data_IF_729498558004
#
_entry.id   IF_729498558004
#
_cell.length_a   1.000
_cell.length_b   1.000
_cell.length_c   1.000
_cell.angle_alpha   90.00
_cell.angle_beta   90.00
_cell.angle_gamma   90.00
#
_symmetry.space_group_name_H-M   'P 1'
#
loop_
_entity.id
_entity.type
_entity.pdbx_description
1 polymer ?
#
# COMPACT_ATOMS: atom_id res chain seq x y z
N UNK A 1 73.12 -20.26 -38.35
CA UNK A 1 72.85 -18.93 -38.58
C UNK A 1 71.63 -19.10 -37.91
N UNK A 2 70.79 -17.92 -37.33
CA UNK A 2 69.40 -17.83 -36.29
C UNK A 2 69.34 -19.25 -35.65
N UNK A 3 69.09 -18.81 -34.42
CA UNK A 3 68.17 -18.57 -33.07
C UNK A 3 66.80 -18.02 -33.59
N UNK A 4 65.78 -18.25 -32.57
CA UNK A 4 65.46 -18.27 -31.31
C UNK A 4 63.98 -19.05 -30.84
N UNK A 5 63.32 -19.75 -30.75
CA UNK A 5 63.82 -20.03 -28.63
C UNK A 5 61.81 -21.22 -27.99
N UNK A 6 62.19 -21.46 -27.15
CA UNK A 6 61.30 -21.45 -26.24
C UNK A 6 60.81 -22.94 -26.76
N UNK A 7 60.67 -24.18 -25.55
CA UNK A 7 61.08 -24.43 -24.71
C UNK A 7 60.10 -25.09 -23.67
N UNK A 8 59.21 -26.32 -23.65
CA UNK A 8 59.11 -27.03 -22.61
C UNK A 8 57.73 -26.34 -21.84
N UNK A 9 56.75 -26.89 -21.85
CA UNK A 9 56.60 -28.13 -21.26
C UNK A 9 54.87 -28.77 -21.13
N UNK A 10 55.05 -30.34 -22.00
CA UNK A 10 54.05 -31.53 -21.76
C UNK A 10 53.93 -32.20 -20.39
N UNK A 11 52.07 -31.90 -19.67
CA UNK A 11 51.89 -33.03 -19.01
C UNK A 11 50.27 -33.27 -19.04
N UNK A 12 50.07 -34.08 -20.12
CA UNK A 12 49.19 -34.93 -20.06
C UNK A 12 47.69 -35.13 -18.94
N UNK A 13 46.49 -35.24 -19.52
CA UNK A 13 45.07 -35.97 -18.59
C UNK A 13 45.56 -37.33 -18.18
N UNK A 14 45.46 -37.55 -16.70
CA UNK A 14 45.23 -38.70 -16.36
C UNK A 14 43.97 -38.94 -15.66
N UNK A 15 42.78 -39.43 -15.69
CA UNK A 15 41.97 -39.85 -14.91
C UNK A 15 41.84 -41.56 -15.06
N UNK A 16 42.22 -42.16 -13.50
CA UNK A 16 41.68 -43.26 -13.59
C UNK A 16 41.90 -43.58 -12.13
N UNK A 17 40.64 -44.51 -11.77
CA UNK A 17 39.95 -45.25 -10.42
C UNK A 17 40.85 -45.99 -9.58
N UNK A 18 40.82 -46.45 -8.46
CA UNK A 18 41.13 -47.20 -7.53
C UNK A 18 39.99 -47.63 -6.33
N UNK A 19 39.27 -48.31 -6.77
CA UNK A 19 38.43 -49.40 -5.78
C UNK A 19 38.68 -50.56 -4.66
N UNK A 20 38.26 -50.36 -3.51
CA UNK A 20 37.47 -51.57 -3.06
C UNK A 20 37.74 -50.86 -1.20
N UNK A 21 36.15 -51.17 -0.22
CA UNK A 21 35.67 -52.56 -0.51
C UNK A 21 33.97 -52.89 -0.03
N UNK A 22 32.81 -52.62 -0.27
CA UNK A 22 31.80 -52.69 0.53
C UNK A 22 31.76 -53.81 1.39
N UNK A 23 30.84 -53.29 2.32
CA UNK A 23 30.01 -54.18 3.27
C UNK A 23 28.77 -53.72 4.25
N UNK A 24 27.40 -53.87 3.38
CA UNK A 24 26.58 -53.72 4.23
C UNK A 24 26.60 -54.80 5.57
N UNK A 25 25.83 -54.75 7.12
CA UNK A 25 24.85 -54.21 7.45
C UNK A 25 25.16 -54.26 8.75
N UNK A 26 24.80 -53.28 9.86
CA UNK A 26 22.79 -53.57 10.67
C UNK A 26 22.46 -52.30 11.51
N UNK A 27 21.62 -52.35 11.42
CA UNK A 27 20.53 -50.98 12.75
C UNK A 27 20.77 -51.47 14.24
N UNK A 28 20.72 -51.07 15.02
CA UNK A 28 20.36 -51.31 16.57
C UNK A 28 20.12 -49.52 17.05
N UNK A 29 18.47 -49.31 17.54
CA UNK A 29 18.18 -48.32 18.68
C UNK A 29 18.31 -47.99 19.25
N UNK A 30 18.75 -46.77 20.47
CA UNK A 30 17.83 -45.67 20.35
C UNK A 30 17.97 -45.05 21.08
N UNK A 31 17.53 -43.30 21.67
CA UNK A 31 17.58 -42.61 22.70
C UNK A 31 18.38 -41.43 23.44
N UNK A 32 18.57 -40.55 22.77
CA UNK A 32 17.61 -39.28 23.02
C UNK A 32 17.92 -38.36 23.58
N UNK A 33 17.86 -37.20 23.52
CA UNK A 33 18.16 -35.55 23.96
C UNK A 33 19.06 -35.20 22.99
N UNK A 34 18.15 -34.84 21.81
CA UNK A 34 18.68 -33.01 21.27
C UNK A 34 17.89 -32.31 21.87
N UNK A 35 18.12 -31.17 22.81
CA UNK A 35 17.19 -30.00 22.80
C UNK A 35 17.19 -29.10 21.98
N UNK A 36 15.67 -29.18 21.58
CA UNK A 36 15.52 -27.59 20.99
C UNK A 36 15.46 -26.96 22.21
N UNK A 37 16.17 -26.45 22.72
CA UNK A 37 16.03 -24.67 23.07
C UNK A 37 15.13 -24.26 22.27
N UNK A 38 14.05 -23.81 22.38
CA UNK A 38 13.00 -23.17 21.29
C UNK A 38 14.01 -21.60 21.89
N UNK A 39 13.59 -21.13 20.88
CA UNK A 39 14.24 -19.73 20.66
C UNK A 39 13.23 -19.00 20.50
N UNK A 40 12.33 -18.81 21.96
CA UNK A 40 11.47 -17.55 22.44
C UNK A 40 12.02 -16.77 21.57
N UNK A 41 12.30 -16.26 20.50
CA UNK A 41 12.22 -14.83 20.08
C UNK A 41 11.24 -14.04 20.96
N UNK A 42 11.87 -13.41 22.32
CA UNK A 42 11.26 -12.31 23.49
C UNK A 42 10.70 -11.31 22.20
N UNK A 43 9.56 -11.21 21.44
CA UNK A 43 9.14 -9.76 21.12
C UNK A 43 8.55 -9.15 22.02
N UNK A 44 9.56 -8.70 22.47
CA UNK A 44 9.58 -7.43 23.84
C UNK A 44 8.71 -6.23 23.39
N UNK A 45 7.36 -6.50 23.54
CA UNK A 45 6.29 -5.19 22.96
C UNK A 45 7.36 -3.95 22.98
N UNK A 46 7.71 -3.25 22.38
CA UNK A 46 8.21 -1.96 22.69
C UNK A 46 7.27 -1.09 22.47
N UNK A 47 7.14 -0.76 23.92
CA UNK A 47 5.86 0.76 23.96
C UNK A 47 6.56 1.95 24.04
N UNK A 48 5.46 3.31 23.27
CA UNK A 48 6.44 4.61 23.50
C UNK A 48 5.23 5.58 23.66
N UNK A 49 5.48 6.44 24.60
CA UNK A 49 4.36 7.77 24.84
C UNK A 49 5.16 8.58 23.74
N UNK A 50 3.65 8.65 22.56
CA UNK A 50 4.19 9.32 21.24
C UNK A 50 4.00 11.18 22.00
N UNK A 51 3.03 11.15 22.85
CA UNK A 51 2.13 12.60 23.07
C UNK A 51 2.01 12.56 24.76
N UNK A 52 2.67 13.88 25.29
CA UNK A 52 2.08 14.04 26.50
C UNK A 52 1.37 15.22 26.67
N UNK A 53 0.32 15.47 27.31
CA UNK A 53 -0.52 16.48 27.28
C UNK A 53 -0.27 17.07 29.06
N UNK A 54 -0.21 18.25 29.10
CA UNK A 54 -0.54 18.79 31.27
C UNK A 54 -1.53 19.83 31.25
N UNK A 55 -2.56 18.92 31.59
CA UNK A 55 -3.89 20.37 32.48
C UNK A 55 -3.17 21.74 32.25
N UNK A 56 -3.91 23.10 32.56
CA UNK A 56 -3.36 24.27 32.95
C UNK A 56 -2.41 24.45 34.02
N UNK A 57 -2.88 23.99 34.60
CA UNK A 57 -2.19 23.82 36.33
C UNK A 57 -1.16 22.75 36.35
N UNK A 58 -0.87 22.10 35.42
CA UNK A 58 0.27 20.84 35.57
C UNK A 58 -0.12 20.13 36.45
N UNK A 59 -1.33 19.65 37.20
CA UNK A 59 -1.37 19.10 38.45
C UNK A 59 -1.73 17.73 37.56
N UNK A 60 -2.01 17.72 36.03
CA UNK A 60 -3.02 16.25 35.60
C UNK A 60 -1.92 16.17 34.28
N UNK A 61 -2.04 14.91 33.93
CA UNK A 61 -1.07 14.71 32.76
C UNK A 61 -2.00 13.46 32.21
N UNK A 62 -1.80 13.78 30.57
CA UNK A 62 -2.53 12.73 30.27
C UNK A 62 -1.77 11.86 28.70
N UNK A 63 -1.32 10.99 28.71
CA UNK A 63 -0.26 10.16 27.90
C UNK A 63 -0.88 9.52 27.12
N UNK A 64 -0.65 10.06 25.64
CA UNK A 64 -0.87 8.69 24.70
C UNK A 64 0.94 8.03 24.67
N UNK A 65 0.20 6.61 24.03
CA UNK A 65 1.27 5.99 24.21
C UNK A 65 0.81 4.50 22.64
N UNK A 66 1.89 4.24 22.37
CA UNK A 66 2.02 3.25 21.54
C UNK A 66 2.27 1.72 21.59
N UNK A 67 1.99 0.69 21.48
CA UNK A 67 2.65 -0.67 21.54
C UNK A 67 3.58 -1.49 19.78
N UNK A 68 4.33 -1.91 19.66
CA UNK A 68 5.04 -2.61 18.41
C UNK A 68 5.85 -1.21 17.66
N UNK A 69 6.30 -0.49 18.57
CA UNK A 69 6.88 0.81 17.77
C UNK A 69 7.61 0.77 16.86
N UNK A 70 8.31 0.66 15.48
CA UNK A 70 9.69 0.49 14.99
C UNK A 70 10.59 0.66 15.39
N UNK A 71 11.77 0.24 15.69
CA UNK A 71 13.41 0.42 15.88
C UNK A 71 13.43 2.29 15.84
N UNK A 72 12.86 2.97 14.56
CA UNK A 72 14.01 4.03 13.73
C UNK A 72 13.04 4.97 13.90
N UNK A 73 11.44 4.57 14.31
CA UNK A 73 10.08 5.80 14.51
C UNK A 73 9.03 5.07 15.50
N UNK A 74 9.00 5.71 16.45
CA UNK A 74 8.40 5.57 17.25
C UNK A 74 6.75 5.96 16.75
N UNK A 75 6.57 6.64 16.11
CA UNK A 75 5.33 6.89 15.14
C UNK A 75 4.91 5.93 14.35
N UNK A 76 5.62 4.85 13.92
CA UNK A 76 5.34 4.09 13.17
C UNK A 76 5.46 2.33 13.64
N UNK A 77 4.10 1.94 13.49
CA UNK A 77 3.62 0.53 14.54
C UNK A 77 3.90 -0.46 13.68
N UNK A 78 4.18 -1.63 13.87
CA UNK A 78 4.80 -2.73 12.54
C UNK A 78 4.38 -4.12 13.22
N UNK A 79 4.02 -4.20 14.32
CA UNK A 79 3.52 -5.50 14.78
C UNK A 79 2.54 -6.10 14.65
N UNK A 80 2.21 -7.32 15.08
CA UNK A 80 0.91 -8.22 14.42
C UNK A 80 -0.46 -7.77 15.15
N UNK A 81 -0.22 -6.94 16.25
CA UNK A 81 -1.08 -6.23 17.09
C UNK A 81 -0.31 -5.20 17.82
N UNK A 82 -1.28 -3.78 16.97
CA UNK A 82 -0.91 -2.22 17.72
C UNK A 82 -1.70 -1.61 18.18
N UNK A 83 -1.41 -1.24 19.56
CA UNK A 83 -2.48 -0.60 19.88
C UNK A 83 -1.99 0.55 20.20
N UNK A 84 -2.87 1.62 19.99
CA UNK A 84 -2.40 3.46 20.70
C UNK A 84 -3.91 3.33 21.96
N UNK A 85 -3.10 3.74 22.52
CA UNK A 85 -3.88 4.05 24.14
C UNK A 85 -3.45 5.31 25.24
N UNK A 86 -4.22 5.75 25.98
CA UNK A 86 -4.48 6.68 26.43
C UNK A 86 -4.26 6.43 28.08
N UNK A 87 -3.66 7.87 28.77
CA UNK A 87 -3.87 7.17 30.21
C UNK A 87 -3.73 8.81 31.03
N UNK A 88 -4.64 8.40 32.01
CA UNK A 88 -4.62 10.41 32.78
C UNK A 88 -3.76 9.66 34.03
N UNK A 89 -3.39 10.54 34.56
CA UNK A 89 -2.02 10.97 35.50
C UNK A 89 -2.14 11.83 36.81
N UNK A 90 -2.78 11.92 37.97
CA UNK A 90 -2.23 13.01 38.90
C UNK A 90 -0.91 13.07 39.10
N UNK A 91 -0.17 14.45 38.98
CA UNK A 91 0.92 14.37 39.60
C UNK A 91 1.01 14.83 41.18
N UNK A 92 1.42 14.03 41.96
CA UNK A 92 2.05 14.60 43.28
C UNK A 92 3.72 14.72 43.21
N UNK A 93 4.36 16.26 43.39
CA UNK A 93 5.49 16.45 42.54
C UNK A 93 6.54 15.74 42.12
N UNK A 94 6.73 15.18 41.85
CA UNK A 94 7.34 14.31 40.63
C UNK A 94 6.82 12.79 40.85
N UNK A 95 6.19 12.19 41.79
CA UNK A 95 5.18 11.07 41.08
C UNK A 95 4.09 11.47 40.05
N UNK A 96 4.07 10.22 39.34
CA UNK A 96 2.52 10.16 38.15
C UNK A 96 1.67 9.29 38.89
N UNK A 97 0.80 9.10 39.46
CA UNK A 97 -0.84 8.73 40.21
C UNK A 97 -1.65 8.05 39.22
N UNK A 98 -1.62 6.83 38.50
CA UNK A 98 -2.34 6.24 37.35
C UNK A 98 -4.27 6.51 37.94
N UNK A 99 -5.17 7.17 36.84
CA UNK A 99 -6.41 7.42 37.40
C UNK A 99 -7.15 6.60 36.19
N UNK A 100 -7.16 6.61 34.77
CA UNK A 100 -7.85 6.25 33.63
C UNK A 100 -6.85 5.87 32.95
N UNK A 101 -7.61 4.58 32.13
CA UNK A 101 -6.38 4.28 30.79
C UNK A 101 -8.00 3.86 30.10
N UNK A 102 -7.75 4.22 28.54
CA UNK A 102 -8.68 4.16 27.31
C UNK A 102 -7.85 3.52 26.12
N UNK A 103 -8.43 2.73 25.41
CA UNK A 103 -7.72 2.22 23.77
C UNK A 103 -8.23 3.18 22.77
N UNK A 104 -7.95 3.58 22.11
CA UNK A 104 -7.99 4.51 21.18
C UNK A 104 -7.69 3.71 19.87
N UNK A 105 -7.40 2.97 19.17
CA UNK A 105 -6.75 1.94 18.48
C UNK A 105 -6.63 0.77 18.77
N UNK A 106 -6.86 0.01 18.40
CA UNK A 106 -6.30 -1.82 18.19
C UNK A 106 -6.48 -2.89 17.24
N UNK A 107 -5.85 -3.00 16.37
CA UNK A 107 -5.96 -3.25 14.92
C UNK A 107 -4.46 -4.56 15.02
N UNK A 108 -5.52 -5.86 13.79
CA UNK A 108 -4.60 -6.79 13.73
C UNK A 108 -4.08 -6.94 12.41
N UNK A 109 -3.09 -7.47 12.42
CA UNK A 109 -1.99 -6.97 10.61
C UNK A 109 -1.83 -5.99 9.63
N UNK A 110 -2.26 -5.25 10.60
CA UNK A 110 -2.07 -3.52 9.78
C UNK A 110 -0.78 -2.94 10.05
N UNK A 111 -0.02 -2.06 9.28
CA UNK A 111 0.92 -1.39 9.90
C UNK A 111 0.09 0.50 9.95
N UNK A 112 0.63 0.95 10.72
CA UNK A 112 -0.25 2.10 11.93
C UNK A 112 0.79 2.70 11.92
N UNK A 113 0.94 3.97 10.93
CA UNK A 113 1.28 5.51 10.80
C UNK A 113 0.52 7.03 11.48
N UNK A 114 1.11 7.20 12.47
CA UNK A 114 0.87 8.21 12.78
C UNK A 114 1.46 9.70 12.74
N UNK A 115 0.81 10.71 11.72
CA UNK A 115 1.23 11.56 11.67
C UNK A 115 1.97 12.86 12.73
N UNK A 116 2.91 12.99 12.95
CA UNK A 116 3.80 13.63 13.97
C UNK A 116 4.13 15.28 14.01
N UNK A 117 3.26 15.62 12.73
CA UNK A 117 3.70 17.01 12.43
C UNK A 117 2.07 17.75 12.35
N UNK A 118 1.03 16.60 12.02
CA UNK A 118 -0.17 17.21 11.50
C UNK A 118 -1.67 16.50 12.89
N UNK A 119 -1.39 17.11 14.43
CA UNK A 119 -1.92 17.51 15.80
C UNK A 119 -2.49 18.50 15.94
N UNK A 120 -3.65 19.21 16.45
CA UNK A 120 -3.82 19.89 17.26
C UNK A 120 -4.54 20.22 18.75
N UNK A 121 -4.07 21.22 19.62
CA UNK A 121 -4.87 21.13 20.84
C UNK A 121 -5.56 22.01 21.15
N UNK A 122 -7.10 22.16 21.05
CA UNK A 122 -7.91 23.05 21.26
C UNK A 122 -9.26 22.79 22.11
N UNK A 123 -9.75 24.22 22.78
CA UNK A 123 -11.18 24.43 23.11
C UNK A 123 -12.10 24.55 22.60
N UNK A 124 -13.14 23.90 22.87
CA UNK A 124 -14.49 23.58 22.26
C UNK A 124 -15.56 23.87 24.00
N UNK A 125 -16.77 24.54 23.40
CA UNK A 125 -17.83 24.23 24.94
C UNK A 125 -16.90 24.27 26.25
N UNK A 126 -15.86 25.08 26.96
CA UNK A 126 -14.35 24.98 27.65
C UNK A 126 -14.14 23.71 27.73
N UNK A 127 -14.35 22.48 27.32
CA UNK A 127 -13.54 21.68 27.36
C UNK A 127 -12.20 21.53 26.64
N UNK A 128 -11.21 20.81 27.07
CA UNK A 128 -9.98 20.95 26.17
C UNK A 128 -10.19 19.58 25.05
N UNK A 129 -9.50 19.74 23.88
CA UNK A 129 -9.11 18.78 22.91
C UNK A 129 -8.00 18.48 22.05
N UNK A 130 -7.65 17.20 22.21
CA UNK A 130 -6.38 16.89 21.20
C UNK A 130 -6.69 16.14 20.14
N UNK A 131 -6.44 16.70 19.16
CA UNK A 131 -6.88 15.97 17.87
C UNK A 131 -5.15 15.47 17.21
N UNK A 132 -5.74 13.93 15.78
CA UNK A 132 -4.41 13.75 15.71
C UNK A 132 -4.69 12.84 14.59
N UNK A 133 -4.00 12.63 13.61
CA UNK A 133 -4.20 11.60 12.41
C UNK A 133 -3.12 10.28 12.66
N UNK A 134 -4.15 9.51 12.40
CA UNK A 134 -3.18 8.18 11.73
C UNK A 134 -3.68 7.35 10.18
N UNK A 135 -2.63 7.01 10.05
CA UNK A 135 -2.94 6.12 8.50
C UNK A 135 -2.75 4.42 9.42
N UNK A 136 -3.85 3.68 8.75
CA UNK A 136 -3.80 1.85 8.88
C UNK A 136 -4.03 1.83 7.28
N UNK A 137 -2.52 0.73 7.19
CA UNK A 137 -2.60 -0.03 5.91
C UNK A 137 -2.50 -1.33 6.22
N UNK A 138 -2.81 -2.63 5.61
CA UNK A 138 -3.06 -4.03 5.26
C UNK A 138 -1.09 -4.57 5.50
N UNK A 139 -0.78 -5.32 6.02
CA UNK A 139 0.29 -5.86 6.57
C UNK A 139 0.71 -6.59 5.22
N UNK A 140 -0.96 -7.21 4.32
CA UNK A 140 -0.69 -8.62 3.32
C UNK A 140 -0.92 -7.42 2.07
N UNK A 141 -0.51 -8.04 0.76
CA UNK A 141 -0.71 -7.04 -0.41
C UNK A 141 -1.90 -7.05 -1.42
N UNK A 142 -2.64 -8.02 -0.62
CA UNK A 142 -3.88 -8.46 -1.32
C UNK A 142 -4.72 -7.31 -0.49
N UNK A 143 -4.68 -6.36 0.09
CA UNK A 143 -5.49 -5.62 0.24
C UNK A 143 -5.55 -4.20 0.18
N UNK A 144 -5.71 -3.23 -0.24
CA UNK A 144 -5.52 -2.03 -0.93
C UNK A 144 -6.03 -0.64 -0.09
N UNK A 145 -6.97 -1.24 0.67
CA UNK A 145 -7.78 -0.26 1.91
C UNK A 145 -6.81 0.46 2.76
N UNK A 146 -6.95 1.58 2.74
CA UNK A 146 -5.98 2.45 3.46
C UNK A 146 -6.73 3.14 4.42
N UNK A 147 -6.91 3.48 6.06
CA UNK A 147 -7.86 3.94 6.57
C UNK A 147 -6.92 5.24 7.28
N UNK A 148 -7.50 6.05 7.07
CA UNK A 148 -7.27 7.69 8.10
C UNK A 148 -8.30 7.63 9.27
N UNK A 149 -7.69 7.44 10.37
CA UNK A 149 -8.52 7.95 11.56
C UNK A 149 -7.95 9.12 12.30
N UNK A 150 -8.77 10.41 11.94
CA UNK A 150 -8.77 11.13 12.39
C UNK A 150 -9.34 11.26 13.81
N UNK A 151 -8.64 11.45 15.07
CA UNK A 151 -9.28 11.30 16.23
C UNK A 151 -8.82 12.42 17.00
N UNK A 152 -10.04 12.54 18.10
CA UNK A 152 -10.35 13.63 18.60
C UNK A 152 -10.46 13.47 20.01
N UNK A 153 -9.48 13.34 20.81
CA UNK A 153 -9.42 12.79 22.75
C UNK A 153 -9.65 14.53 23.41
N UNK A 154 -10.89 14.26 24.06
CA UNK A 154 -11.24 15.47 25.45
C UNK A 154 -10.33 14.51 26.40
N UNK A 155 -8.96 15.67 26.77
CA UNK A 155 -8.49 15.28 27.61
C UNK A 155 -8.81 15.27 29.02
N UNK A 156 -9.69 16.13 29.23
CA UNK A 156 -10.39 16.07 30.57
C UNK A 156 -11.42 14.53 31.32
N UNK A 157 -11.54 13.86 30.15
CA UNK A 157 -12.18 12.53 30.61
C UNK A 157 -11.99 11.46 29.65
N UNK A 158 -11.22 11.50 28.72
CA UNK A 158 -10.36 10.81 27.75
C UNK A 158 -11.33 10.35 26.87
N UNK A 159 -12.50 11.07 26.65
CA UNK A 159 -13.58 10.80 25.40
C UNK A 159 -12.66 10.32 24.59
N UNK A 160 -13.19 9.69 22.95
CA UNK A 160 -12.34 10.02 21.63
C UNK A 160 -13.88 10.28 20.75
N UNK A 161 -13.50 10.94 20.06
CA UNK A 161 -14.39 10.55 18.41
C UNK A 161 -13.51 10.81 17.41
N UNK A 162 -14.25 9.52 16.38
CA UNK A 162 -12.76 9.22 15.18
C UNK A 162 -14.14 9.37 13.90
N UNK A 163 -13.08 10.29 12.83
CA UNK A 163 -13.76 10.52 11.52
C UNK A 163 -12.78 9.36 11.14
N UNK A 164 -13.47 8.72 10.21
CA UNK A 164 -12.59 7.67 9.09
C UNK A 164 -13.19 8.51 7.81
N UNK A 165 -11.56 8.12 7.01
CA UNK A 165 -11.63 8.08 5.58
C UNK A 165 -10.88 7.15 4.96
N UNK A 166 -11.23 6.66 3.70
CA UNK A 166 -11.54 5.09 3.55
C UNK A 166 -11.05 5.16 2.21
N UNK A 167 -9.99 4.82 1.56
CA UNK A 167 -9.65 4.60 0.14
C UNK A 167 -8.10 4.10 -0.36
N UNK A 168 -7.47 4.22 -1.45
CA UNK A 168 -6.77 3.74 -1.96
C UNK A 168 -5.46 4.54 -2.15
N UNK A 169 -4.45 4.64 -2.02
CA UNK A 169 -3.38 5.26 -3.19
C UNK A 169 -3.67 5.05 -4.68
N UNK A 170 -3.73 6.36 -5.30
CA UNK A 170 -3.95 6.24 -6.90
C UNK A 170 -3.00 7.47 -7.74
N UNK A 171 -2.64 7.09 -8.40
CA UNK A 171 -1.78 8.01 -9.39
C UNK A 171 -2.18 9.73 -9.71
N UNK A 172 -3.76 9.67 -9.35
CA UNK A 172 -4.58 11.16 -9.07
C UNK A 172 -4.06 11.45 -7.69
N UNK A 173 -3.65 10.65 -6.97
CA UNK A 173 -3.95 11.42 -5.59
C UNK A 173 -2.58 11.83 -5.14
N UNK A 174 -1.75 11.59 -5.95
CA UNK A 174 0.65 11.77 -5.15
C UNK A 174 0.28 11.10 -3.62
N UNK A 175 0.88 11.78 -3.18
CA UNK A 175 0.84 11.49 -1.24
C UNK A 175 0.03 10.95 -0.65
N UNK A 176 -1.46 11.49 -1.23
CA UNK A 176 -2.61 11.43 -0.97
C UNK A 176 -3.67 10.30 -0.94
N UNK A 177 -4.56 9.67 0.29
CA UNK A 177 -5.27 8.67 -0.59
C UNK A 177 -6.62 9.36 -1.03
N UNK A 178 -6.63 8.66 -2.13
CA UNK A 178 -8.52 8.87 -2.87
C UNK A 178 -9.35 8.03 -2.11
N UNK A 179 -10.69 8.35 -1.72
CA UNK A 179 -11.45 7.79 -0.98
C UNK A 179 -12.65 8.77 -0.30
N UNK A 180 -13.16 8.49 0.78
CA UNK A 180 -14.54 9.16 1.39
C UNK A 180 -14.44 9.30 2.97
N UNK A 181 -14.86 10.11 3.18
CA UNK A 181 -15.62 9.78 4.56
C UNK A 181 -16.28 8.62 4.91
N UNK A 182 -16.44 7.68 5.67
CA UNK A 182 -17.51 7.03 6.39
C UNK A 182 -18.29 7.54 7.11
N UNK A 183 -20.09 7.34 6.92
CA UNK A 183 -20.50 7.64 8.36
C UNK A 183 -20.29 7.01 9.80
N UNK A 184 -20.47 8.20 10.71
CA UNK A 184 -20.58 7.30 12.20
C UNK A 184 -21.67 8.08 12.83
N UNK A 185 -22.59 6.98 13.17
CA UNK A 185 -23.71 7.54 14.11
C UNK A 185 -23.27 8.18 15.13
N UNK A 186 -22.25 7.61 16.00
CA UNK A 186 -22.21 8.88 17.25
C UNK A 186 -21.86 9.87 16.74
N UNK A 187 -20.99 10.35 16.01
CA UNK A 187 -19.97 11.24 15.16
C UNK A 187 -21.41 12.61 15.02
N UNK A 188 -22.55 11.62 14.02
CA UNK A 188 -23.51 12.56 13.39
C UNK A 188 -24.58 13.06 14.84
N UNK A 189 -24.73 12.40 15.78
CA UNK A 189 -25.02 12.88 16.70
C UNK A 189 -24.42 14.11 17.25
N UNK A 190 -22.69 14.81 17.06
CA UNK A 190 -22.59 15.74 17.50
C UNK A 190 -22.02 16.44 16.44
N UNK A 191 -22.77 17.28 15.82
CA UNK A 191 -22.76 18.03 15.13
C UNK A 191 -21.38 18.63 15.24
N UNK A 192 -21.29 19.50 16.56
CA UNK A 192 -20.11 20.72 17.02
C UNK A 192 -18.25 20.10 16.70
N UNK A 193 -18.41 18.76 17.10
CA UNK A 193 -17.28 17.41 17.19
C UNK A 193 -17.12 17.13 15.62
N UNK A 194 -18.27 16.69 14.79
CA UNK A 194 -18.29 16.59 13.38
C UNK A 194 -17.67 17.67 12.67
N UNK A 195 -18.27 19.27 12.68
CA UNK A 195 -17.14 19.89 12.16
C UNK A 195 -15.76 20.64 12.16
N UNK A 196 -15.74 20.05 13.51
CA UNK A 196 -14.25 20.75 14.19
C UNK A 196 -13.43 19.38 12.92
N UNK A 197 -13.66 17.85 13.67
CA UNK A 197 -13.10 16.80 12.50
C UNK A 197 -12.83 17.02 11.53
N UNK A 198 -14.13 17.31 10.65
CA UNK A 198 -13.61 17.45 9.04
C UNK A 198 -13.02 18.79 8.95
N UNK A 199 -12.74 19.11 9.51
CA UNK A 199 -12.15 20.74 9.47
C UNK A 199 -10.39 20.49 9.71
N UNK A 200 -10.21 19.47 10.96
CA UNK A 200 -9.26 18.76 10.55
C UNK A 200 -8.50 17.91 9.91
N UNK A 201 -9.87 16.98 9.35
CA UNK A 201 -9.42 16.11 8.09
C UNK A 201 -9.04 16.58 7.05
N UNK A 202 -9.55 17.85 6.14
CA UNK A 202 -9.31 18.37 5.38
C UNK A 202 -8.23 19.08 4.95
N UNK A 203 -7.15 19.20 6.04
CA UNK A 203 -6.27 20.19 6.07
C UNK A 203 -4.72 18.60 6.02
N UNK A 204 -5.03 17.58 6.48
CA UNK A 204 -4.35 16.79 6.78
C UNK A 204 -3.40 16.32 4.74
N UNK A 205 -2.01 16.29 4.66
CA UNK A 205 -1.66 15.87 3.40
C UNK A 205 -2.36 14.05 2.38
N UNK A 206 -2.87 13.64 3.49
CA UNK A 206 -3.03 12.27 3.21
C UNK A 206 -4.76 12.29 2.66
N UNK A 207 -5.45 13.18 2.68
CA UNK A 207 -6.72 13.55 2.09
C UNK A 207 -6.72 14.08 0.92
N UNK A 208 -6.35 13.34 -0.04
CA UNK A 208 -7.03 13.62 -1.31
C UNK A 208 -7.70 14.64 -1.44
N UNK A 209 -7.74 15.63 -2.44
CA UNK A 209 -8.65 17.05 -2.54
C UNK A 209 -8.61 17.09 -3.56
N UNK A 210 -9.08 16.63 -4.70
CA UNK A 210 -9.15 17.26 -6.05
C UNK A 210 -9.78 18.83 -5.99
N UNK A 211 -9.04 19.01 -7.41
CA UNK A 211 -9.56 20.30 -8.00
C UNK A 211 -10.98 20.35 -8.74
N UNK A 212 -11.31 21.36 -9.18
CA UNK A 212 -12.44 21.67 -9.88
C UNK A 212 -12.49 21.02 -10.90
N UNK A 213 -11.15 21.07 -11.78
CA UNK A 213 -10.57 20.42 -13.10
C UNK A 213 -10.71 18.50 -12.32
N UNK A 214 -9.91 18.10 -12.00
CA UNK A 214 -10.11 16.67 -11.21
C UNK A 214 -11.88 15.91 -10.65
N UNK A 215 -12.36 17.13 -10.35
CA UNK A 215 -14.09 16.76 -10.43
C UNK A 215 -14.67 15.91 -11.80
N UNK A 216 -14.12 16.57 -12.89
CA UNK A 216 -15.00 16.03 -14.17
C UNK A 216 -14.14 14.51 -14.44
N UNK A 217 -15.45 13.49 -14.60
CA UNK A 217 -14.78 12.74 -15.20
C UNK A 217 -14.00 11.93 -16.18
N UNK A 218 -14.15 13.23 -17.05
CA UNK A 218 -13.42 12.93 -18.13
C UNK A 218 -11.75 13.97 -17.72
N UNK A 219 -11.89 14.49 -17.30
CA UNK A 219 -10.31 15.28 -17.28
C UNK A 219 -9.23 13.70 -16.68
N UNK A 220 -8.04 14.03 -17.59
CA UNK A 220 -7.14 12.94 -17.92
C UNK A 220 -6.60 12.48 -16.67
N UNK A 221 -6.15 12.92 -15.71
CA UNK A 221 -6.44 12.33 -14.42
C UNK A 221 -6.86 11.27 -13.90
N UNK A 222 -8.41 11.00 -14.22
CA UNK A 222 -9.24 10.60 -13.76
C UNK A 222 -9.52 9.13 -15.04
N UNK A 223 -8.61 9.00 -15.59
CA UNK A 223 -8.48 7.83 -16.73
C UNK A 223 -9.01 6.11 -16.45
N UNK A 224 -9.03 6.21 -15.07
CA UNK A 224 -8.99 4.81 -14.58
C UNK A 224 -10.21 4.74 -14.06
N UNK A 225 -10.49 5.59 -13.45
CA UNK A 225 -12.27 5.94 -13.14
C UNK A 225 -13.11 6.01 -14.08
N UNK A 226 -12.94 6.22 -14.72
CA UNK A 226 -13.76 6.46 -16.15
C UNK A 226 -13.86 5.56 -16.82
N UNK A 227 -12.28 4.89 -17.26
CA UNK A 227 -12.43 3.31 -17.82
C UNK A 227 -13.38 2.67 -16.97
N UNK A 228 -13.33 2.23 -15.73
CA UNK A 228 -13.92 1.18 -14.39
C UNK A 228 -15.89 1.24 -14.83
N UNK A 229 -15.82 3.10 -14.77
CA UNK A 229 -17.13 4.01 -15.07
C UNK A 229 -17.88 3.07 -16.60
N UNK A 230 -17.17 3.13 -17.79
CA UNK A 230 -17.45 2.95 -18.69
C UNK A 230 -17.70 1.47 -18.92
N UNK A 231 -16.79 0.83 -18.51
CA UNK A 231 -16.62 -0.81 -18.83
C UNK A 231 -17.46 -1.56 -17.37
N UNK A 232 -18.19 -0.89 -16.68
CA UNK A 232 -18.92 -1.85 -15.42
C UNK A 232 -17.76 -2.74 -14.73
N UNK A 233 -16.58 -2.69 -14.31
CA UNK A 233 -15.47 -2.93 -13.98
C UNK A 233 -15.82 -3.52 -12.90
N UNK A 234 -16.88 -3.79 -11.85
CA UNK A 234 -16.92 -3.60 -10.20
C UNK A 234 -18.30 -5.06 -10.45
N UNK A 235 -18.29 -6.20 -11.27
CA UNK A 235 -19.45 -6.89 -11.19
C UNK A 235 -18.90 -8.47 -11.43
N UNK A 236 -17.79 -8.86 -12.39
CA UNK A 236 -17.05 -9.61 -12.43
C UNK A 236 -15.40 -9.62 -12.78
N UNK A 237 -14.32 -11.04 -12.11
CA UNK A 237 -13.20 -10.89 -12.63
C UNK A 237 -12.74 -11.38 -13.65
N UNK A 238 -13.38 -11.11 -14.46
CA UNK A 238 -12.85 -11.75 -16.02
C UNK A 238 -12.55 -10.27 -17.27
N UNK A 239 -12.10 -10.51 -17.57
CA UNK A 239 -11.43 -8.99 -18.80
C UNK A 239 -13.05 -8.74 -19.72
N UNK A 240 -13.11 -7.69 -20.50
CA UNK A 240 -14.62 -7.52 -20.79
C UNK A 240 -14.41 -7.81 -22.13
N UNK A 241 -15.66 -8.58 -23.10
CA UNK A 241 -16.11 -9.13 -24.16
C UNK A 241 -15.81 -7.69 -25.42
N UNK A 242 -15.93 -6.58 -24.81
CA UNK A 242 -15.94 -5.16 -25.46
C UNK A 242 -15.81 -4.15 -24.61
N UNK A 243 -14.34 -3.85 -24.90
CA UNK A 243 -13.52 -2.65 -24.47
C UNK A 243 -13.88 -1.39 -24.47
N UNK A 244 -14.17 -0.88 -23.95
CA UNK A 244 -14.33 0.97 -24.01
C UNK A 244 -13.40 1.63 -23.44
N UNK A 245 -13.02 2.75 -24.26
CA UNK A 245 -11.81 3.48 -23.79
C UNK A 245 -12.16 5.02 -24.33
N UNK A 246 -10.94 6.03 -23.95
CA UNK A 246 -11.41 7.19 -23.80
C UNK A 246 -9.97 7.69 -24.66
N UNK A 247 -9.80 8.65 -25.51
CA UNK A 247 -8.57 9.55 -25.91
C UNK A 247 -8.30 10.45 -25.62
N UNK A 248 -6.94 10.49 -24.71
CA UNK A 248 -6.39 11.49 -24.33
C UNK A 248 -5.27 12.45 -25.05
N UNK A 249 -5.05 13.79 -25.06
CA UNK A 249 -4.19 14.67 -25.83
C UNK A 249 -2.58 14.30 -24.78
N UNK A 250 -3.31 14.27 -23.65
CA UNK A 250 -2.28 14.84 -22.38
C UNK A 250 -1.14 13.58 -22.42
N UNK A 251 0.05 13.03 -21.89
CA UNK A 251 0.92 12.25 -22.12
C UNK A 251 1.16 11.30 -21.19
N UNK A 252 -0.30 10.15 -20.55
CA UNK A 252 -0.61 9.63 -19.67
C UNK A 252 0.85 8.22 -19.73
N UNK A 253 1.57 8.35 -20.21
CA UNK A 253 2.65 7.58 -19.99
C UNK A 253 3.53 8.07 -18.96
N UNK A 254 3.92 9.56 -19.34
CA UNK A 254 4.10 10.70 -18.46
C UNK A 254 3.88 11.07 -16.87
N UNK A 255 2.44 10.74 -17.45
CA UNK A 255 1.67 10.74 -15.93
C UNK A 255 1.87 10.00 -15.12
N UNK A 256 1.89 8.49 -15.85
CA UNK A 256 2.09 7.37 -15.05
C UNK A 256 3.40 7.07 -13.89
N UNK A 257 4.41 7.76 -14.78
CA UNK A 257 5.92 7.34 -14.57
C UNK A 257 6.60 7.09 -14.86
N UNK A 258 8.10 6.62 -14.62
CA UNK A 258 8.83 6.08 -14.94
C UNK A 258 8.05 4.31 -15.77
N UNK A 259 9.02 3.98 -16.42
CA UNK A 259 8.60 2.40 -16.91
C UNK A 259 10.10 1.46 -17.27
N UNK A 260 10.01 0.40 -17.08
CA UNK A 260 11.26 -0.44 -17.75
C UNK A 260 10.95 -0.80 -19.01
N UNK A 261 12.22 -1.32 -19.80
CA UNK A 261 11.78 -1.65 -21.01
C UNK A 261 11.30 -2.39 -21.63
N UNK A 262 11.26 -3.53 -20.36
CA UNK A 262 10.62 -4.97 -21.05
C UNK A 262 8.89 -4.47 -20.49
N UNK A 263 8.34 -3.33 -19.78
CA UNK A 263 7.52 -2.96 -20.21
C UNK A 263 6.31 -2.41 -21.17
N UNK A 264 7.61 -2.59 -22.49
CA UNK A 264 7.21 -1.56 -23.61
C UNK A 264 6.45 -2.99 -24.71
N UNK A 265 6.09 -2.26 -25.11
CA UNK A 265 6.04 -3.36 -26.61
C UNK A 265 5.41 -1.97 -27.85
N UNK A 266 6.22 -2.25 -28.79
CA UNK A 266 5.83 -1.14 -29.63
C UNK A 266 5.81 -2.09 -31.89
N UNK A 267 4.93 -1.39 -32.44
CA UNK A 267 4.86 -1.65 -33.63
C UNK A 267 4.16 -0.14 -34.45
N UNK A 268 4.44 -0.46 -35.67
CA UNK A 268 4.79 0.56 -36.31
C UNK A 268 3.36 1.98 -36.03
N UNK A 269 2.00 0.88 -35.54
CA UNK A 269 1.10 1.76 -35.16
C UNK A 269 0.51 2.44 -34.02
N UNK A 270 0.82 1.42 -32.88
CA UNK A 270 0.67 1.31 -31.64
C UNK A 270 1.97 1.48 -30.84
N UNK A 271 2.63 2.58 -29.77
CA UNK A 271 3.28 2.08 -28.63
C UNK A 271 2.33 2.07 -27.60
N UNK A 272 2.91 0.46 -26.59
CA UNK A 272 2.02 0.31 -25.61
C UNK A 272 2.60 0.07 -24.71
N UNK A 273 2.35 0.65 -23.00
CA UNK A 273 3.20 0.39 -21.72
C UNK A 273 2.69 0.04 -21.11
N UNK A 274 2.71 -1.06 -20.08
CA UNK A 274 2.37 -1.71 -18.83
C UNK A 274 2.69 -1.06 -17.63
N UNK A 275 1.72 -0.94 -16.97
CA UNK A 275 2.28 -0.08 -15.46
C UNK A 275 1.63 -1.33 -14.22
N UNK A 276 1.49 -0.28 -13.12
CA UNK A 276 1.22 -0.84 -11.89
C UNK A 276 -0.27 -2.52 -12.36
N UNK A 277 0.56 -3.43 -11.35
CA UNK A 277 -0.41 -4.70 -11.38
C UNK A 277 -0.62 -4.92 -13.15
N UNK A 278 0.10 -4.41 -14.02
CA UNK A 278 -0.07 -4.84 -15.96
C UNK A 278 -1.41 -3.99 -16.51
N UNK A 279 -2.04 -3.19 -15.64
CA UNK A 279 -3.07 -2.09 -16.81
C UNK A 279 -1.93 -1.84 -17.71
N UNK A 280 -2.61 -0.99 -18.43
CA UNK A 280 -2.23 -1.05 -19.76
C UNK A 280 -2.51 0.38 -20.42
N UNK A 281 -1.63 1.19 -20.71
CA UNK A 281 -1.65 2.45 -21.51
C UNK A 281 -1.01 2.18 -22.95
N UNK A 282 -2.08 2.64 -23.88
CA UNK A 282 -1.69 2.85 -25.26
C UNK A 282 -1.43 3.96 -25.81
N UNK A 283 -0.32 4.36 -27.17
CA UNK A 283 -0.76 5.57 -27.83
C UNK A 283 -0.85 5.10 -29.07
N UNK A 284 -1.90 5.73 -29.42
CA UNK A 284 -1.98 5.62 -31.48
C UNK A 284 -1.28 6.31 -31.67
N UNK A 285 0.07 5.89 -32.79
CA UNK A 285 0.72 7.10 -33.34
C UNK A 285 -0.02 7.68 -34.51
N UNK A 286 -0.90 7.19 -35.18
CA UNK A 286 -1.42 7.92 -35.85
C UNK A 286 -2.53 9.05 -35.97
N UNK A 287 -3.19 8.74 -34.56
CA UNK A 287 -4.23 9.70 -34.24
C UNK A 287 -3.23 10.79 -33.08
N UNK A 288 -1.89 10.64 -32.51
CA UNK A 288 -1.30 10.85 -31.58
C UNK A 288 -1.94 11.14 -30.60
N UNK A 289 -3.26 10.17 -29.93
CA UNK A 289 -3.80 10.07 -28.97
C UNK A 289 -3.34 9.24 -28.05
N UNK A 290 -3.05 9.04 -26.41
CA UNK A 290 -3.11 8.27 -25.96
C UNK A 290 -4.44 7.14 -24.79
N UNK A 291 -4.87 6.49 -24.58
CA UNK A 291 -5.83 5.62 -24.04
C UNK A 291 -5.62 4.17 -22.83
N UNK A 292 -6.27 4.29 -22.06
CA UNK A 292 -6.15 3.09 -21.15
C UNK A 292 -7.02 1.75 -21.69
N UNK A 293 -6.12 1.32 -20.67
CA UNK A 293 -7.29 -0.56 -20.72
C UNK A 293 -6.48 -0.96 -19.86
N UNK A 294 -7.54 -1.02 -18.71
CA UNK A 294 -7.75 -1.64 -17.58
C UNK A 294 -7.24 -3.55 -17.38
N UNK A 295 -6.53 -4.28 -17.38
CA UNK A 295 -6.34 -5.72 -17.46
C UNK A 295 -6.16 -6.50 -15.86
N UNK A 296 -7.02 -5.87 -15.06
CA UNK A 296 -6.69 -6.09 -13.78
C UNK A 296 -7.38 -7.28 -13.66
N UNK A 297 -6.45 -8.25 -13.45
CA UNK A 297 -6.91 -9.60 -12.50
C UNK A 297 -5.86 -10.11 -11.44
N UNK A 298 -6.38 -9.78 -10.07
CA UNK A 298 -5.32 -10.25 -8.88
C UNK A 298 -5.74 -11.08 -7.81
N UNK A 299 -6.81 -12.20 -8.58
CA UNK A 299 -7.47 -13.17 -7.54
C UNK A 299 -6.22 -14.01 -6.96
N UNK A 300 -5.18 -14.17 -7.65
CA UNK A 300 -3.88 -15.39 -7.31
C UNK A 300 -2.81 -14.85 -7.76
N UNK A 301 -2.79 -13.87 -8.34
CA UNK A 301 -1.23 -13.17 -8.79
C UNK A 301 -1.70 -12.27 -9.80
N UNK A 302 -0.30 -10.97 -9.92
CA UNK A 302 -0.55 -9.66 -10.82
C UNK A 302 0.09 -9.74 -11.34
N UNK A 303 1.21 -10.79 -11.94
CA UNK A 303 2.07 -10.76 -13.14
C UNK A 303 1.68 -11.19 -14.04
N UNK A 304 1.69 -10.35 -15.39
CA UNK A 304 1.23 -10.55 -16.76
C UNK A 304 2.58 -10.29 -17.70
N UNK A 305 2.34 -11.12 -19.07
CA UNK A 305 2.85 -10.83 -19.97
C UNK A 305 1.82 -10.59 -21.18
N UNK A 306 2.61 -8.99 -21.65
CA UNK A 306 1.90 -8.22 -22.70
C UNK A 306 2.09 -8.26 -24.11
N UNK A 307 1.94 -9.28 -25.32
CA UNK A 307 2.77 -8.53 -26.37
C UNK A 307 1.61 -9.08 -27.83
N UNK A 308 2.21 -8.13 -28.73
CA UNK A 308 1.73 -8.39 -29.56
C UNK A 308 1.50 -9.71 -30.65
N UNK A 309 0.66 -10.34 -30.78
CA UNK A 309 0.07 -11.39 -31.73
C UNK A 309 -0.20 -11.10 -32.78
N UNK A 310 -0.93 -9.54 -33.69
CA UNK A 310 -1.20 -9.45 -34.95
C UNK A 310 -0.17 -7.82 -34.68
N UNK A 311 -0.44 -7.17 -36.23
CA UNK A 311 -0.49 -5.51 -35.67
C UNK A 311 -1.90 -4.92 -35.32
N UNK A 312 -2.18 -5.60 -34.84
CA UNK A 312 -3.72 -4.62 -34.10
C UNK A 312 -4.39 -5.59 -33.11
N UNK A 313 -3.76 -6.58 -32.41
CA UNK A 313 -3.92 -7.96 -31.39
C UNK A 313 -2.86 -7.86 -30.63
N UNK A 314 -2.89 -7.62 -29.06
CA UNK A 314 -1.97 -7.75 -27.98
C UNK A 314 -3.14 -9.42 -27.25
N UNK A 315 -2.14 -9.84 -27.14
CA UNK A 315 -2.09 -10.91 -25.89
C UNK A 315 -1.76 -10.87 -24.30
N UNK A 316 -2.59 -10.83 -23.49
CA UNK A 316 -2.56 -10.94 -22.00
C UNK A 316 -2.22 -12.37 -21.40
N UNK A 317 -1.48 -12.47 -21.47
CA UNK A 317 -0.68 -14.14 -20.63
C UNK A 317 -0.47 -13.62 -19.12
N UNK A 318 -1.41 -14.58 -18.51
CA UNK A 318 -1.30 -14.28 -17.06
C UNK A 318 -0.06 -15.52 -16.22
N UNK A 319 0.63 -15.10 -15.38
CA UNK A 319 1.44 -16.33 -14.25
C UNK A 319 1.03 -17.13 -14.05
N UNK A 320 -0.53 -17.80 -13.89
CA UNK A 320 -1.13 -18.51 -13.46
C UNK A 320 -1.11 -19.78 -15.00
N UNK A 321 -1.00 -20.75 -15.34
CA UNK A 321 -1.14 -21.89 -16.32
C UNK A 321 -2.67 -22.29 -16.45
N UNK A 322 -3.11 -22.00 -15.06
CA UNK A 322 -4.75 -22.46 -15.52
C UNK A 322 -5.36 -20.95 -15.87
N UNK A 323 -5.01 -20.27 -15.63
CA UNK A 323 -5.95 -18.80 -16.21
C UNK A 323 -5.62 -18.97 -17.74
N UNK A 324 -6.66 -18.74 -18.90
CA UNK A 324 -6.11 -18.27 -20.45
C UNK A 324 -6.04 -16.91 -20.66
N UNK A 325 -5.05 -16.59 -21.24
CA UNK A 325 -4.38 -15.79 -22.20
C UNK A 325 -6.25 -14.84 -22.49
N UNK A 326 -6.09 -13.53 -22.20
CA UNK A 326 -7.26 -13.06 -23.54
C UNK A 326 -6.81 -12.24 -24.56
N UNK A 327 -6.94 -11.92 -25.74
CA UNK A 327 -6.66 -11.21 -26.56
C UNK A 327 -7.66 -9.77 -26.81
N UNK A 328 -7.18 -8.96 -27.54
CA UNK A 328 -7.74 -7.87 -27.71
C UNK A 328 -7.01 -6.65 -29.11
N UNK A 329 -8.15 -7.00 -29.69
CA UNK A 329 -8.36 -6.29 -31.08
C UNK A 329 -8.01 -4.89 -30.66
N UNK A 330 -7.34 -4.03 -30.92
CA UNK A 330 -6.80 -2.76 -30.83
C UNK A 330 -8.32 -1.82 -31.79
N UNK A 331 -8.55 -2.19 -32.91
CA UNK A 331 -9.25 -1.74 -33.59
C UNK A 331 -10.82 -1.59 -33.22
N UNK A 332 -10.68 -2.64 -32.37
CA UNK A 332 -13.06 -2.89 -31.74
C UNK A 332 -12.61 -2.13 -30.55
N UNK A 333 -11.97 -1.42 -29.97
CA UNK A 333 -11.87 -0.82 -28.77
C UNK A 333 -12.92 0.17 -28.67
N UNK A 334 -13.83 0.69 -28.22
CA UNK A 334 -15.12 1.85 -28.56
C UNK A 334 -14.94 2.72 -27.99
N UNK A 335 -14.38 3.48 -28.25
CA UNK A 335 -13.98 5.12 -27.86
C UNK A 335 -15.04 5.83 -27.44
N UNK A 336 -15.01 6.14 -26.40
CA UNK A 336 -16.36 6.89 -26.03
C UNK A 336 -16.35 9.01 -26.30
N UNK A 337 -15.26 9.25 -26.79
CA UNK A 337 -15.44 10.90 -27.39
C UNK A 337 -14.69 10.59 -28.75
N UNK A 338 -15.09 9.86 -29.38
CA UNK A 338 -15.01 10.04 -31.25
C UNK A 338 -16.39 10.55 -31.80
N UNK A 339 -16.97 11.72 -31.78
CA UNK A 339 -17.86 11.96 -32.66
C UNK A 339 -17.11 12.60 -33.86
#
# INVERSE_FOLDING_TARGET
MKKNAILILLLSFFTFSSCKKDQKTEKVKTADTIRKEDIEKETSNKTATLFTLSNQDSTEVVKISASEISSDNPFFLVGEKNALTVSRYTKNGKSLQFIQKETLLSDEFYYVNIDEHHFLRKKIQNEDYFLFAVMESSQGNGDREIILNFIMLNVNNLKSYTLKYVGEATLRSDEGIDGAFLKNENLEANATIKKELYQFANKSKWVYNPTEEEKDINYYKNFEQKWQLDNNANTESSFPNSVKSTYYSENLFQFNGNYDKDQVIENDRFKIVTYFRHNIIGYDKTKKLYFPIIAESCATGCDKKIEFVSENEIEITYEIASQKADTLDLNTIRFTNND
#
